data_IF_678889008265
#
_entry.id   IF_678889008265
#
_cell.length_a   1.000
_cell.length_b   1.000
_cell.length_c   1.000
_cell.angle_alpha   90.00
_cell.angle_beta   90.00
_cell.angle_gamma   90.00
#
_symmetry.space_group_name_H-M   'P 1'
#
loop_
_entity.id
_entity.type
_entity.pdbx_description
1 polymer ?
#
# COMPACT_ATOMS: atom_id res chain seq x y z
N UNK A 1 -0.32 -41.75 20.58
CA UNK A 1 1.29 -41.34 20.11
C UNK A 1 1.00 -39.78 19.61
N UNK A 2 1.37 -38.75 20.21
CA UNK A 2 1.20 -37.63 20.30
C UNK A 2 2.04 -36.90 19.58
N UNK A 3 2.70 -37.02 18.03
CA UNK A 3 3.59 -36.43 17.17
C UNK A 3 3.16 -34.77 17.41
N UNK A 4 3.13 -33.67 18.74
CA UNK A 4 3.64 -32.60 18.35
C UNK A 4 4.40 -32.30 17.52
N UNK A 5 4.76 -31.71 16.44
CA UNK A 5 5.71 -31.24 15.51
C UNK A 5 5.70 -29.57 16.40
N UNK A 6 7.61 -30.18 16.79
CA UNK A 6 8.25 -28.56 17.61
C UNK A 6 8.38 -27.86 16.75
N UNK A 7 7.64 -26.82 16.46
CA UNK A 7 7.83 -25.83 15.81
C UNK A 7 8.97 -24.67 16.29
N UNK A 8 9.56 -24.48 15.34
CA UNK A 8 11.13 -24.05 16.17
C UNK A 8 10.42 -22.47 16.75
N UNK A 9 10.90 -21.74 18.11
CA UNK A 9 10.02 -20.77 18.63
C UNK A 9 10.13 -19.66 18.00
N UNK A 10 10.84 -19.32 16.74
CA UNK A 10 11.07 -18.16 15.56
C UNK A 10 9.68 -17.98 14.90
N UNK A 11 8.80 -19.42 14.74
CA UNK A 11 7.94 -19.63 14.04
C UNK A 11 6.80 -18.89 14.68
N UNK A 12 6.76 -19.47 16.19
CA UNK A 12 5.68 -18.31 16.56
C UNK A 12 5.45 -17.07 16.96
N UNK A 13 6.60 -16.46 17.07
CA UNK A 13 6.73 -15.31 17.31
C UNK A 13 6.30 -14.35 15.68
N UNK A 14 7.02 -14.79 14.95
CA UNK A 14 6.77 -14.87 13.41
C UNK A 14 5.06 -14.51 13.13
N UNK A 15 3.83 -15.55 13.34
CA UNK A 15 2.94 -15.64 13.93
C UNK A 15 2.27 -14.42 14.49
N UNK A 16 3.25 -14.32 16.09
CA UNK A 16 2.14 -13.14 16.71
C UNK A 16 2.52 -11.92 16.07
N UNK A 17 3.55 -11.75 15.38
CA UNK A 17 3.77 -10.53 14.71
C UNK A 17 2.90 -10.26 13.66
N UNK A 18 2.77 -11.13 12.80
CA UNK A 18 1.63 -11.00 12.15
C UNK A 18 0.55 -10.59 12.63
N UNK A 19 -0.48 -11.94 13.52
CA UNK A 19 -1.39 -11.94 14.42
C UNK A 19 -2.06 -10.49 14.64
N UNK A 20 -0.50 -9.29 15.76
CA UNK A 20 -0.77 -8.19 16.14
C UNK A 20 -0.76 -7.30 14.82
N UNK A 21 -0.02 -7.43 13.96
CA UNK A 21 0.04 -6.31 13.01
C UNK A 21 -1.68 -6.44 12.21
N UNK A 22 -2.23 -7.65 11.83
CA UNK A 22 -3.91 -7.46 11.27
C UNK A 22 -5.06 -7.24 12.64
N UNK A 23 -4.24 -7.36 13.90
CA UNK A 23 -5.00 -7.12 14.41
C UNK A 23 -5.56 -5.10 14.59
N UNK A 24 -4.00 -4.87 14.97
CA UNK A 24 -3.83 -3.39 14.75
C UNK A 24 -4.57 -2.66 13.31
N UNK A 25 -4.44 -4.05 12.42
CA UNK A 25 -4.90 -2.78 10.89
C UNK A 25 -6.87 -2.90 11.12
N UNK A 26 -7.38 -3.92 11.61
CA UNK A 26 -8.94 -4.24 11.72
C UNK A 26 -9.08 -3.16 13.06
N UNK A 27 -8.29 -2.91 13.85
CA UNK A 27 -8.60 -1.54 15.04
C UNK A 27 -8.74 -0.25 13.86
N UNK A 28 -8.18 -0.33 13.35
CA UNK A 28 -8.19 1.34 12.57
C UNK A 28 -9.68 1.59 11.79
N UNK A 29 -10.24 0.53 11.27
CA UNK A 29 -11.62 0.83 11.02
C UNK A 29 -13.28 0.62 11.56
N UNK A 30 -12.94 1.36 12.91
CA UNK A 30 -13.93 1.30 13.86
C UNK A 30 -14.37 2.56 14.37
N UNK A 31 -13.80 3.44 13.23
CA UNK A 31 -14.14 5.39 13.14
C UNK A 31 -15.23 5.33 12.54
N UNK A 32 -16.57 4.47 12.80
CA UNK A 32 -18.01 5.06 12.79
C UNK A 32 -18.57 6.44 12.61
N UNK A 33 -18.61 7.31 11.34
CA UNK A 33 -19.03 8.77 10.85
C UNK A 33 -18.16 9.68 11.41
N UNK A 34 -16.80 9.86 11.72
CA UNK A 34 -16.17 10.78 11.95
C UNK A 34 -15.63 10.99 10.26
N UNK A 35 -16.11 12.52 9.73
CA UNK A 35 -15.33 12.96 8.70
C UNK A 35 -14.16 13.02 8.71
N UNK A 36 -13.30 12.30 7.68
CA UNK A 36 -12.09 12.01 7.78
C UNK A 36 -11.19 13.74 6.99
N UNK A 37 -10.40 14.57 8.13
CA UNK A 37 -9.65 15.81 7.82
C UNK A 37 -8.71 15.53 6.50
N UNK A 38 -8.57 16.15 5.70
CA UNK A 38 -7.42 16.71 5.35
C UNK A 38 -5.92 15.36 5.17
N UNK A 39 -5.90 16.07 6.49
CA UNK A 39 -4.82 15.85 6.93
C UNK A 39 -4.74 14.25 7.58
N UNK A 40 -5.92 13.89 8.23
CA UNK A 40 -6.19 12.21 8.13
C UNK A 40 -5.84 11.58 7.35
N UNK A 41 -6.66 11.86 5.92
CA UNK A 41 -6.34 11.27 4.48
C UNK A 41 -4.79 11.41 4.25
N UNK A 42 -3.75 12.95 4.28
CA UNK A 42 -2.64 12.79 4.17
C UNK A 42 -2.07 11.68 5.09
N UNK A 43 -1.69 11.54 6.22
CA UNK A 43 -0.96 10.82 7.33
C UNK A 43 -1.49 9.07 6.75
N UNK A 44 -2.49 9.13 6.66
CA UNK A 44 -2.78 7.30 6.01
C UNK A 44 -2.75 7.08 4.35
N UNK A 45 -3.09 8.02 3.55
CA UNK A 45 -2.94 7.62 2.24
C UNK A 45 -0.93 7.49 1.39
N UNK A 46 -0.46 8.52 1.88
CA UNK A 46 0.87 9.31 1.76
C UNK A 46 1.91 7.96 2.05
N UNK A 47 1.95 7.60 3.16
CA UNK A 47 3.09 6.42 3.47
C UNK A 47 2.82 5.64 2.59
N UNK A 48 1.40 4.71 2.51
CA UNK A 48 1.05 3.84 1.57
C UNK A 48 1.52 3.72 0.48
N UNK A 49 1.38 5.06 -0.31
CA UNK A 49 1.32 5.38 -1.73
C UNK A 49 3.43 5.54 -1.93
N UNK A 50 3.46 6.10 -1.29
CA UNK A 50 5.39 6.50 -0.96
C UNK A 50 5.86 5.29 -1.08
N UNK A 51 5.70 4.62 0.09
CA UNK A 51 6.45 2.93 0.75
C UNK A 51 5.74 2.03 -0.67
N UNK A 52 4.68 2.19 -1.16
CA UNK A 52 4.86 1.28 -2.30
C UNK A 52 6.56 1.61 -3.33
N UNK A 53 5.65 3.10 -3.94
CA UNK A 53 6.56 3.32 -5.32
C UNK A 53 8.15 3.03 -4.91
N UNK A 54 8.50 3.17 -3.21
CA UNK A 54 9.80 3.08 -2.89
C UNK A 54 10.17 1.43 -2.64
N UNK A 55 9.42 0.35 -2.32
CA UNK A 55 9.62 -1.09 -2.34
C UNK A 55 9.68 -1.19 -3.70
N UNK A 56 8.85 -0.76 -4.62
CA UNK A 56 9.14 -1.52 -5.83
C UNK A 56 10.19 -1.20 -6.53
N UNK A 57 10.86 -0.06 -6.11
CA UNK A 57 12.19 0.32 -6.59
C UNK A 57 13.31 -0.12 -6.21
N UNK A 58 13.09 -0.69 -5.07
CA UNK A 58 14.83 -1.28 -4.54
C UNK A 58 13.84 -2.61 -5.24
N UNK A 59 13.17 -3.37 -5.20
CA UNK A 59 12.94 -4.67 -5.52
C UNK A 59 13.43 -5.45 -6.67
N UNK A 60 14.50 -6.56 -6.62
CA UNK A 60 15.40 -6.89 -7.59
C UNK A 60 14.42 -7.37 -9.40
N UNK A 61 12.91 -7.90 -8.95
CA UNK A 61 12.01 -8.32 -9.98
C UNK A 61 11.61 -7.63 -10.73
N UNK A 62 11.95 -5.88 -10.34
CA UNK A 62 11.63 -4.86 -11.58
C UNK A 62 12.60 -4.70 -12.27
N UNK A 63 12.35 -4.77 -13.94
CA UNK A 63 13.27 -4.39 -14.80
C UNK A 63 13.56 -2.98 -14.51
N UNK A 64 14.95 -2.67 -14.95
CA UNK A 64 15.68 -1.20 -14.73
C UNK A 64 14.98 -0.10 -15.52
N UNK A 65 14.34 -0.67 -16.40
CA UNK A 65 13.81 0.52 -17.35
C UNK A 65 12.52 0.69 -16.89
N UNK A 66 11.55 -0.34 -16.26
CA UNK A 66 9.83 0.27 -15.29
C UNK A 66 10.33 0.62 -14.00
N UNK A 67 11.84 0.56 -13.39
CA UNK A 67 12.26 1.63 -11.98
C UNK A 67 12.23 3.04 -12.42
N UNK A 68 12.83 2.93 -13.85
CA UNK A 68 12.88 4.43 -14.19
C UNK A 68 11.27 5.03 -14.55
N UNK A 69 10.13 4.62 -14.94
CA UNK A 69 8.73 4.93 -15.10
C UNK A 69 8.21 5.20 -13.74
N UNK A 70 8.74 4.47 -12.15
CA UNK A 70 8.60 5.12 -10.94
C UNK A 70 9.36 6.36 -10.44
N UNK A 71 10.35 6.17 -10.90
CA UNK A 71 11.17 7.17 -10.50
C UNK A 71 10.70 8.24 -10.93
N UNK A 72 9.63 8.46 -12.39
CA UNK A 72 9.39 9.88 -12.69
C UNK A 72 8.17 10.00 -12.05
N UNK A 73 7.49 9.43 -11.53
CA UNK A 73 5.98 9.71 -10.64
C UNK A 73 6.24 9.74 -9.12
N UNK A 74 7.31 9.40 -8.75
CA UNK A 74 7.79 9.58 -7.30
C UNK A 74 7.84 11.06 -6.98
N UNK A 75 8.45 11.97 -7.22
CA UNK A 75 8.15 13.02 -6.72
C UNK A 75 7.04 14.10 -7.18
N UNK A 76 6.60 13.47 -8.43
CA UNK A 76 4.63 14.11 -8.50
C UNK A 76 3.70 13.36 -7.26
N UNK A 77 4.25 12.39 -6.45
CA UNK A 77 3.68 12.12 -5.52
C UNK A 77 3.54 12.79 -4.07
N UNK A 78 5.08 12.85 -3.86
CA UNK A 78 5.56 13.47 -2.95
C UNK A 78 5.30 15.10 -3.07
N UNK A 79 5.00 15.95 -4.15
CA UNK A 79 4.87 17.04 -4.00
C UNK A 79 3.52 17.26 -4.26
N UNK A 80 2.48 15.95 -4.22
CA UNK A 80 1.23 16.18 -3.82
C UNK A 80 0.64 15.96 -2.42
N UNK A 81 1.29 14.82 -2.26
CA UNK A 81 1.14 14.65 -0.54
C UNK A 81 1.50 15.75 0.52
N UNK A 82 2.70 17.11 0.00
CA UNK A 82 2.85 17.92 0.44
C UNK A 82 2.06 19.16 0.72
N UNK A 83 1.52 19.57 -0.84
CA UNK A 83 0.62 20.64 -0.90
C UNK A 83 -0.30 20.38 -1.72
N UNK A 84 -1.28 19.26 -1.13
CA UNK A 84 -2.47 18.80 -1.65
C UNK A 84 -3.57 19.75 -0.28
N UNK A 85 -4.13 20.60 -0.87
CA UNK A 85 -5.15 21.13 -0.11
C UNK A 85 -6.86 20.28 -0.13
N UNK A 86 -6.76 19.44 -0.83
CA UNK A 86 -8.18 19.10 -0.92
C UNK A 86 -7.81 17.47 -1.04
N UNK A 87 -9.04 16.48 -0.28
CA UNK A 87 -8.82 15.13 -0.60
C UNK A 87 -9.02 14.59 -2.30
N UNK A 88 -9.47 15.40 -2.42
CA UNK A 88 -9.63 14.87 -4.30
C UNK A 88 -8.18 15.04 -4.73
N UNK A 89 -7.23 15.79 -4.17
CA UNK A 89 -5.47 15.81 -5.08
C UNK A 89 -4.94 14.58 -4.50
N UNK A 90 -5.09 14.28 -3.41
CA UNK A 90 -4.87 12.53 -2.94
C UNK A 90 -5.44 11.74 -3.51
N UNK A 91 -6.78 11.98 -3.90
CA UNK A 91 -7.51 10.57 -4.95
C UNK A 91 -7.29 10.56 -6.03
N UNK A 92 -7.35 11.69 -6.84
CA UNK A 92 -6.78 11.28 -8.24
C UNK A 92 -4.85 11.29 -8.38
N UNK A 93 -4.13 12.09 -7.29
CA UNK A 93 -2.63 11.67 -7.41
C UNK A 93 -2.86 9.60 -7.21
N UNK A 94 -3.61 9.31 -6.29
CA UNK A 94 -3.39 7.86 -5.98
C UNK A 94 -3.96 7.10 -6.87
N UNK A 95 -5.37 7.27 -7.86
CA UNK A 95 -4.96 6.46 -9.11
C UNK A 95 -4.43 6.71 -9.97
N UNK A 96 -3.70 7.57 -10.47
CA UNK A 96 -2.61 7.74 -11.69
C UNK A 96 -1.09 6.68 -11.20
N UNK A 97 -0.81 6.92 -9.88
CA UNK A 97 0.32 6.20 -9.20
C UNK A 97 -0.10 4.76 -9.27
N UNK A 98 -1.37 4.40 -8.57
CA UNK A 98 -1.46 3.13 -8.68
C UNK A 98 -1.98 2.07 -10.19
N UNK A 99 -2.36 2.98 -11.23
CA UNK A 99 -2.52 3.01 -12.41
C UNK A 99 -0.86 2.57 -12.93
N UNK A 100 -0.06 3.07 -13.18
CA UNK A 100 1.70 3.03 -12.72
C UNK A 100 1.85 1.30 -12.52
N UNK A 101 1.74 1.59 -10.99
CA UNK A 101 2.34 0.17 -9.96
C UNK A 101 1.59 -0.92 -11.02
N UNK A 102 0.06 -1.07 -11.13
CA UNK A 102 -0.33 -1.68 -12.29
C UNK A 102 0.24 -2.45 -13.10
N UNK A 103 0.92 -1.43 -13.88
CA UNK A 103 1.57 -2.10 -15.16
C UNK A 103 2.58 -2.64 -15.06
N UNK A 104 3.23 -2.38 -13.68
CA UNK A 104 4.56 -2.29 -13.33
C UNK A 104 4.88 -3.76 -12.94
N UNK A 105 3.55 -4.10 -12.25
CA UNK A 105 3.65 -5.26 -11.94
C UNK A 105 3.61 -6.60 -12.50
N UNK A 106 2.33 -5.70 -13.57
CA UNK A 106 2.08 -7.14 -14.43
C UNK A 106 3.47 -7.43 -15.57
N UNK A 107 3.91 -6.65 -15.88
CA UNK A 107 5.59 -6.41 -16.61
C UNK A 107 6.44 -6.58 -16.08
N UNK A 108 7.00 -7.09 -14.56
CA UNK A 108 7.98 -7.78 -13.56
C UNK A 108 8.10 -8.88 -14.06
N UNK A 109 9.25 -9.79 -13.65
CA UNK A 109 9.64 -11.10 -13.19
C UNK A 109 9.23 -11.70 -12.03
N UNK A 110 8.12 -11.16 -11.20
CA UNK A 110 7.50 -11.76 -10.18
C UNK A 110 7.10 -13.14 -10.26
N UNK A 111 6.81 -13.88 -9.53
CA UNK A 111 6.33 -14.98 -9.56
C UNK A 111 4.58 -14.77 -9.84
N UNK A 112 3.90 -15.29 -10.33
CA UNK A 112 2.34 -15.29 -10.35
C UNK A 112 1.64 -15.20 -9.14
N UNK A 113 2.17 -15.91 -8.02
CA UNK A 113 1.81 -15.69 -6.47
C UNK A 113 2.03 -14.26 -6.07
N UNK A 114 3.60 -13.53 -6.52
CA UNK A 114 3.87 -12.28 -6.18
C UNK A 114 2.93 -11.32 -6.58
N UNK A 115 2.92 -11.67 -7.88
CA UNK A 115 1.73 -10.54 -8.52
C UNK A 115 0.21 -10.64 -8.00
N UNK A 116 0.28 -11.27 -7.71
CA UNK A 116 -1.69 -11.80 -7.22
C UNK A 116 -1.52 -11.16 -6.26
N UNK A 117 -0.05 -11.74 -4.88
CA UNK A 117 -0.60 -10.66 -3.93
C UNK A 117 -0.85 -8.64 -3.82
N UNK A 118 0.98 -8.85 -5.03
CA UNK A 118 0.79 -7.08 -5.14
C UNK A 118 -0.35 -6.41 -5.45
N UNK A 119 -1.79 -6.99 -6.06
CA UNK A 119 -2.92 -6.61 -6.89
C UNK A 119 -3.55 -6.60 -5.95
N UNK A 120 -3.43 -7.75 -4.91
CA UNK A 120 -4.76 -7.84 -4.16
C UNK A 120 -4.23 -6.34 -3.01
N UNK A 121 -2.90 -6.01 -2.62
CA UNK A 121 -2.29 -5.06 -1.95
C UNK A 121 -2.89 -3.67 -2.45
N UNK A 122 -2.70 -3.61 -3.84
CA UNK A 122 -3.04 -2.57 -4.84
C UNK A 122 -4.63 -1.88 -4.52
N UNK A 123 -4.99 -3.04 -4.49
CA UNK A 123 -6.40 -2.98 -4.78
C UNK A 123 -7.04 -2.77 -3.16
N UNK A 124 -6.46 -2.83 -1.92
CA UNK A 124 -6.95 -2.47 -0.82
C UNK A 124 -6.49 -1.52 -0.92
N UNK A 125 -5.42 -0.83 -0.92
CA UNK A 125 -5.12 0.41 -0.94
C UNK A 125 -5.85 1.54 -1.51
N UNK A 126 -6.55 1.26 -3.01
CA UNK A 126 -7.61 1.75 -3.50
C UNK A 126 -9.19 2.11 -2.73
N UNK A 127 -9.15 1.39 -2.37
CA UNK A 127 -10.65 0.89 -1.64
C UNK A 127 -10.24 1.73 -0.55
N UNK A 128 -9.72 1.65 -0.02
CA UNK A 128 -9.34 2.33 1.74
C UNK A 128 -9.19 3.95 1.00
N UNK A 129 -8.44 4.48 0.17
CA UNK A 129 -8.50 5.95 -0.54
C UNK A 129 -9.43 6.18 -0.75
N UNK A 130 -10.56 5.60 -1.50
CA UNK A 130 -11.27 5.62 -2.09
C UNK A 130 -12.96 5.64 -1.17
N UNK A 131 -12.63 5.05 -0.09
CA UNK A 131 -13.58 5.37 1.21
C UNK A 131 -13.87 6.75 1.62
N UNK A 132 -12.71 7.60 1.82
CA UNK A 132 -12.43 9.01 2.66
C UNK A 132 -13.90 10.10 1.23
N UNK A 133 -14.67 10.23 2.39
CA UNK A 133 -15.79 11.19 1.97
C UNK A 133 -15.22 12.66 1.14
N UNK A 134 -15.30 12.66 -0.15
CA UNK A 134 -14.84 14.72 -0.30
C UNK A 134 -16.06 15.22 0.27
N UNK A 135 -15.47 16.30 1.08
CA UNK A 135 -16.24 17.37 1.85
C UNK A 135 -16.79 18.67 0.08
N UNK A 136 -17.84 18.12 -0.27
CA UNK A 136 -18.67 19.31 -1.06
C UNK A 136 -18.71 20.72 -0.49
#
# INVERSE_FOLDING_TARGET
MNRYRQYPPVFMFLIACIAAAVIMLLSGCATTGQQATLDDVKAQACPVILGTLAGLQVSPDIPADTKARLGEIEPVALAVCSTATEIGDIKQMSEAVFAVVDDVVKDSNMTPEQKQAAIIAITTARMMIASYKVQQ
#
